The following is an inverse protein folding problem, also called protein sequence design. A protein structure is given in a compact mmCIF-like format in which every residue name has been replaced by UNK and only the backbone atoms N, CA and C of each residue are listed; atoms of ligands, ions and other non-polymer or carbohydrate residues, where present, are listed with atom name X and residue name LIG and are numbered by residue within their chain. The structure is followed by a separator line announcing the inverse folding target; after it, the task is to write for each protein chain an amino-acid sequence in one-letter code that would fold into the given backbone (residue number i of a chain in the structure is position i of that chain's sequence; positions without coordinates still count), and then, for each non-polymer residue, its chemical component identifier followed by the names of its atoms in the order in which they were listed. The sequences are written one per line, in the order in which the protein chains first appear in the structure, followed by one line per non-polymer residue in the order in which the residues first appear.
data_IF_014604470342
#
_entry.id   IF_014604470342
#
_cell.length_a   1.000
_cell.length_b   1.000
_cell.length_c   1.000
_cell.angle_alpha   90.00
_cell.angle_beta   90.00
_cell.angle_gamma   90.00
#
_symmetry.space_group_name_H-M   'P 1'
#
loop_
_entity.id
_entity.type
_entity.pdbx_description
1 polymer ?
#
# COMPACT_ATOMS: atom_id res chain seq x y z
N UNK A 1 17.47 33.52 2.44
CA UNK A 1 16.08 32.81 1.67
C UNK A 1 16.09 31.23 1.56
N UNK A 2 14.85 30.91 2.13
CA UNK A 2 14.44 29.28 2.14
C UNK A 2 14.49 29.40 0.98
N UNK A 3 14.72 28.06 0.02
CA UNK A 3 14.52 27.61 -1.55
C UNK A 3 12.73 27.75 -1.22
N UNK A 4 12.08 28.45 -1.90
CA UNK A 4 10.78 28.14 -1.98
C UNK A 4 10.07 27.22 -3.53
N UNK A 5 11.32 26.63 -3.80
CA UNK A 5 11.13 25.32 -4.87
C UNK A 5 10.75 24.36 -4.81
N UNK A 6 8.91 24.75 -5.06
CA UNK A 6 8.30 23.48 -4.98
C UNK A 6 9.01 22.24 -5.93
N UNK A 7 9.47 20.93 -5.42
CA UNK A 7 9.80 20.25 -6.24
C UNK A 7 9.03 18.79 -5.87
N UNK A 8 8.31 17.70 -7.07
CA UNK A 8 8.19 16.61 -7.08
C UNK A 8 8.08 15.90 -8.20
N UNK A 9 6.98 14.78 -8.11
CA UNK A 9 6.70 14.33 -9.35
C UNK A 9 5.92 15.09 -10.28
N UNK A 10 4.97 15.32 -9.61
CA UNK A 10 3.69 16.28 -10.09
C UNK A 10 4.33 17.16 -10.73
N UNK A 11 5.00 18.38 -9.78
CA UNK A 11 5.49 19.42 -10.00
C UNK A 11 6.87 18.95 -12.22
N UNK A 12 7.62 18.59 -11.92
CA UNK A 12 8.12 17.81 -12.83
C UNK A 12 7.44 17.70 -14.08
N UNK A 13 6.17 17.08 -14.11
CA UNK A 13 5.04 17.17 -15.40
C UNK A 13 4.54 18.66 -16.03
N UNK A 14 4.20 19.12 -14.51
CA UNK A 14 3.73 20.71 -14.87
C UNK A 14 5.21 21.42 -15.59
N UNK A 15 5.74 21.45 -15.13
CA UNK A 15 7.25 22.11 -15.39
C UNK A 15 7.74 21.77 -16.69
N UNK A 16 7.15 20.17 -17.48
CA UNK A 16 7.42 19.89 -18.73
C UNK A 16 6.59 20.29 -19.85
N UNK A 17 5.21 20.52 -19.26
CA UNK A 17 3.85 21.69 -20.11
C UNK A 17 4.70 22.70 -19.83
N UNK A 18 5.05 23.58 -19.10
CA UNK A 18 5.42 24.80 -19.26
C UNK A 18 6.58 24.47 -20.19
N UNK A 19 7.87 24.30 -20.08
CA UNK A 19 8.72 23.53 -21.43
C UNK A 19 8.26 23.45 -22.86
N UNK A 20 7.17 22.71 -22.70
CA UNK A 20 6.48 22.55 -24.03
C UNK A 20 5.80 23.48 -24.61
N UNK A 21 5.12 24.43 -23.74
CA UNK A 21 4.62 25.35 -24.25
C UNK A 21 5.50 26.46 -25.21
N UNK A 22 6.64 26.63 -24.48
CA UNK A 22 7.42 27.54 -25.06
C UNK A 22 8.25 27.02 -26.38
N UNK A 23 8.42 25.44 -26.12
CA UNK A 23 8.90 25.08 -27.48
C UNK A 23 8.07 25.34 -28.49
N UNK A 24 6.42 24.90 -28.14
CA UNK A 24 5.82 25.18 -29.28
C UNK A 24 5.63 26.68 -30.11
N UNK A 25 5.61 27.47 -29.05
CA UNK A 25 5.83 28.92 -29.46
C UNK A 25 6.89 29.06 -30.43
N UNK A 26 8.18 28.46 -30.51
CA UNK A 26 9.13 29.15 -31.32
C UNK A 26 9.00 28.30 -32.56
N UNK A 27 7.79 27.69 -33.17
CA UNK A 27 7.12 27.66 -34.35
C UNK A 27 8.18 26.52 -34.93
N UNK A 28 8.67 26.75 -36.30
CA UNK A 28 9.90 26.67 -37.14
C UNK A 28 11.33 27.15 -36.86
N UNK A 29 11.46 27.74 -35.87
CA UNK A 29 13.01 28.00 -35.33
C UNK A 29 13.19 26.89 -34.56
N UNK A 30 12.31 25.85 -34.06
CA UNK A 30 12.27 24.79 -32.87
C UNK A 30 12.67 23.53 -34.22
N UNK A 31 13.38 23.12 -34.62
CA UNK A 31 13.41 22.22 -35.69
C UNK A 31 14.89 21.25 -35.21
N UNK A 32 14.69 20.39 -34.24
CA UNK A 32 15.58 19.12 -33.49
C UNK A 32 15.49 18.14 -34.34
N UNK A 33 17.17 17.81 -34.82
CA UNK A 33 17.06 16.27 -35.61
C UNK A 33 17.23 15.20 -34.88
N UNK A 34 17.10 14.73 -33.08
CA UNK A 34 16.99 14.00 -32.28
C UNK A 34 15.52 13.99 -32.44
N UNK A 35 14.75 12.69 -32.86
CA UNK A 35 13.59 12.23 -32.92
C UNK A 35 12.61 12.49 -31.23
N UNK A 36 13.54 12.09 -30.40
CA UNK A 36 12.81 12.90 -28.70
C UNK A 36 12.62 14.29 -28.45
N UNK A 37 13.17 15.09 -29.12
CA UNK A 37 13.20 16.22 -28.87
C UNK A 37 11.71 16.81 -29.69
N UNK A 38 11.51 16.44 -30.33
CA UNK A 38 10.32 16.77 -31.70
C UNK A 38 9.02 16.89 -31.18
N UNK A 39 8.49 18.38 -31.02
CA UNK A 39 6.89 18.39 -30.56
C UNK A 39 6.26 17.04 -30.23
N UNK A 40 5.97 16.13 -31.29
CA UNK A 40 5.35 15.05 -30.98
C UNK A 40 5.16 14.04 -30.29
N UNK A 41 6.61 13.78 -30.04
CA UNK A 41 7.52 12.79 -28.92
C UNK A 41 7.52 13.58 -27.56
N UNK A 42 8.05 14.41 -27.77
CA UNK A 42 7.50 15.46 -26.07
C UNK A 42 6.04 15.69 -25.75
N UNK A 43 5.15 15.86 -26.69
CA UNK A 43 3.72 15.35 -26.39
C UNK A 43 2.98 13.73 -26.04
N UNK A 44 3.79 13.02 -26.61
CA UNK A 44 3.53 11.53 -26.16
C UNK A 44 4.28 11.45 -24.96
N UNK A 45 5.37 11.42 -24.27
CA UNK A 45 6.31 11.77 -23.08
C UNK A 45 5.34 12.38 -21.92
N UNK A 46 4.79 13.60 -22.23
CA UNK A 46 4.03 14.21 -20.98
C UNK A 46 2.48 13.49 -21.18
N UNK A 47 2.07 12.88 -22.02
CA UNK A 47 0.82 12.05 -21.80
C UNK A 47 1.06 11.15 -20.96
N UNK A 48 2.39 10.39 -21.08
CA UNK A 48 2.52 8.95 -20.91
C UNK A 48 3.09 9.28 -19.17
N UNK A 49 3.61 10.19 -18.73
CA UNK A 49 4.02 11.18 -17.56
C UNK A 49 2.89 11.20 -16.64
N UNK A 50 2.02 12.34 -16.99
CA UNK A 50 0.35 12.35 -16.50
C UNK A 50 -0.04 11.43 -16.32
N UNK A 51 -0.22 10.50 -16.95
CA UNK A 51 -1.09 8.74 -16.98
C UNK A 51 -0.07 8.07 -15.93
N UNK A 52 0.77 7.98 -16.05
CA UNK A 52 1.73 7.80 -14.52
C UNK A 52 1.48 8.15 -13.49
N UNK A 53 1.23 9.69 -13.13
CA UNK A 53 0.90 10.20 -11.92
C UNK A 53 -0.59 9.48 -11.70
N UNK A 54 -1.44 9.62 -12.52
CA UNK A 54 -3.27 9.10 -12.26
C UNK A 54 -3.26 7.90 -11.73
N UNK A 55 -2.01 7.12 -12.64
CA UNK A 55 -2.07 5.80 -12.60
C UNK A 55 -1.76 5.54 -11.40
N UNK A 56 -0.67 5.86 -10.35
CA UNK A 56 -0.07 5.96 -8.71
C UNK A 56 -1.51 6.20 -8.03
N UNK A 57 -2.19 7.43 -8.18
CA UNK A 57 -3.08 7.77 -7.43
C UNK A 57 -4.31 7.08 -7.19
N UNK A 58 -4.76 6.28 -8.41
CA UNK A 58 -5.52 5.92 -8.90
C UNK A 58 -5.55 4.04 -8.00
N UNK A 59 -3.85 3.40 -7.90
CA UNK A 59 -3.97 2.48 -7.55
C UNK A 59 -3.92 2.30 -5.92
N UNK A 60 -3.07 3.78 -5.51
CA UNK A 60 -3.04 3.71 -4.38
C UNK A 60 -4.54 3.65 -3.18
N UNK A 61 -5.21 4.75 -3.94
CA UNK A 61 -6.56 4.63 -3.00
C UNK A 61 -6.97 3.43 -2.98
N UNK A 62 -6.37 2.58 -4.19
CA UNK A 62 -7.68 1.19 -4.31
C UNK A 62 -6.67 0.44 -2.90
N UNK A 63 -5.48 0.80 -3.22
CA UNK A 63 -4.85 0.07 -1.14
C UNK A 63 -5.00 0.51 -0.43
N UNK A 64 -5.19 1.23 -0.17
CA UNK A 64 -6.09 2.16 0.98
C UNK A 64 -7.35 1.68 1.09
N UNK A 65 -8.58 2.01 -0.03
CA UNK A 65 -9.84 1.04 0.49
C UNK A 65 -9.51 -0.55 0.89
N UNK A 66 -8.74 -1.46 0.53
CA UNK A 66 -8.03 -2.88 0.66
C UNK A 66 -7.79 -2.88 2.02
N UNK A 67 -7.00 -1.96 2.55
CA UNK A 67 -6.40 -1.67 3.89
C UNK A 67 -7.81 -1.21 5.33
N UNK A 68 -8.83 -0.54 4.38
CA UNK A 68 -9.65 -0.12 5.42
C UNK A 68 -11.13 -1.22 5.22
N UNK A 69 -10.85 -1.90 4.20
CA UNK A 69 -12.06 -3.35 4.53
C UNK A 69 -11.59 -4.34 5.51
N UNK A 70 -10.15 -4.56 5.33
CA UNK A 70 -9.65 -5.20 5.93
C UNK A 70 -9.84 -5.19 7.44
N UNK A 71 -9.24 -3.74 7.74
CA UNK A 71 -9.57 -3.43 8.98
C UNK A 71 -11.19 -3.76 9.86
N UNK A 72 -11.91 -3.33 8.84
CA UNK A 72 -13.46 -3.58 8.94
C UNK A 72 -13.68 -4.88 9.34
N UNK A 73 -13.26 -5.73 8.43
CA UNK A 73 -13.67 -7.41 8.45
C UNK A 73 -12.94 -7.91 9.61
N UNK A 74 -12.08 -7.49 9.71
CA UNK A 74 -11.32 -8.10 11.29
C UNK A 74 -11.79 -7.24 13.00
N UNK A 75 -12.68 -6.46 12.72
CA UNK A 75 -12.74 -5.42 13.75
C UNK A 75 -13.92 -6.49 14.62
N UNK A 76 -14.57 -7.16 14.51
CA UNK A 76 -15.78 -8.02 15.46
C UNK A 76 -15.03 -9.42 15.64
N UNK A 77 -13.60 -9.56 15.19
CA UNK A 77 -13.29 -11.22 15.51
C UNK A 77 -13.48 -11.62 17.05
N UNK A 78 -12.70 -10.45 17.72
CA UNK A 78 -12.36 -10.57 19.24
C UNK A 78 -13.66 -10.99 20.04
N UNK A 79 -15.23 -9.78 19.86
CA UNK A 79 -16.21 -10.02 20.37
C UNK A 79 -16.81 -11.68 20.16
N UNK A 80 -16.41 -12.00 18.74
CA UNK A 80 -16.94 -13.06 18.01
C UNK A 80 -16.43 -14.89 18.79
N UNK A 81 -14.98 -14.59 18.82
CA UNK A 81 -14.05 -15.49 19.26
C UNK A 81 -14.83 -16.09 20.74
N UNK A 82 -15.30 -14.89 21.21
CA UNK A 82 -15.44 -15.34 23.06
C UNK A 82 -16.66 -15.55 22.66
N UNK A 83 -17.98 -15.34 21.94
CA UNK A 83 -18.95 -15.77 21.99
C UNK A 83 -19.25 -17.20 21.63
N UNK A 84 -17.93 -17.63 20.78
CA UNK A 84 -18.21 -19.18 20.06
C UNK A 84 -17.26 -19.62 20.93
N UNK A 85 -16.68 -19.72 21.87
CA UNK A 85 -16.61 -20.54 23.47
C UNK A 85 -17.32 -20.64 24.36
N UNK A 86 -18.18 -19.92 24.58
CA UNK A 86 -19.54 -19.68 25.07
C UNK A 86 -20.26 -20.67 25.13
N UNK A 87 -20.69 -20.68 23.42
CA UNK A 87 -21.67 -21.11 22.76
C UNK A 87 -21.27 -22.77 23.00
N UNK A 88 -20.04 -23.01 22.46
CA UNK A 88 -19.74 -24.35 23.25
C UNK A 88 -19.80 -25.04 24.48
N UNK A 89 -19.48 -23.71 25.58
CA UNK A 89 -19.14 -24.30 26.85
C UNK A 89 -20.82 -24.78 27.19
N UNK A 90 -21.57 -24.65 26.58
CA UNK A 90 -23.36 -24.96 26.85
C UNK A 90 -24.00 -26.27 26.12
N UNK A 91 -22.82 -26.54 25.16
CA UNK A 91 -23.29 -27.97 24.84
C UNK A 91 -23.08 -29.31 25.38
N UNK A 92 -23.10 -30.34 24.99
CA UNK A 92 -22.41 -31.83 25.41
C UNK A 92 -20.72 -31.66 25.70
N UNK A 93 -20.02 -30.91 24.85
CA UNK A 93 -18.37 -30.96 24.74
C UNK A 93 -17.91 -31.38 26.40
N UNK A 94 -17.02 -31.98 25.62
CA UNK A 94 -16.41 -32.56 27.04
C UNK A 94 -15.33 -31.21 27.20
N UNK A 95 -14.66 -31.24 28.46
CA UNK A 95 -14.25 -30.28 28.93
C UNK A 95 -12.43 -29.59 28.47
N UNK A 96 -12.06 -30.51 27.41
CA UNK A 96 -11.15 -31.16 26.80
C UNK A 96 -11.03 -29.96 25.65
N UNK A 97 -12.18 -29.92 25.20
CA UNK A 97 -12.80 -29.64 23.53
C UNK A 97 -13.15 -27.95 24.33
N UNK A 98 -13.72 -27.49 25.33
CA UNK A 98 -13.73 -26.59 25.84
C UNK A 98 -12.63 -25.66 25.86
N UNK A 99 -11.20 -26.68 26.21
CA UNK A 99 -10.15 -25.53 26.78
C UNK A 99 -9.58 -25.49 25.46
N UNK A 100 -9.77 -26.19 24.38
CA UNK A 100 -9.07 -26.42 23.25
C UNK A 100 -9.72 -25.28 22.25
N UNK A 101 -11.01 -24.93 22.57
CA UNK A 101 -11.80 -23.46 22.02
C UNK A 101 -11.26 -21.98 22.85
N UNK A 102 -10.58 -22.42 24.04
CA UNK A 102 -10.35 -21.15 24.41
C UNK A 102 -8.84 -21.25 24.42
N UNK A 103 -8.05 -21.77 24.22
CA UNK A 103 -6.89 -21.50 23.60
C UNK A 103 -6.61 -20.89 22.02
N UNK A 104 -7.58 -21.54 21.78
CA UNK A 104 -7.81 -20.32 20.10
C UNK A 104 -7.90 -19.24 20.42
N UNK A 105 -9.19 -19.10 21.30
CA UNK A 105 -9.95 -17.58 21.68
C UNK A 105 -8.57 -16.62 22.52
N UNK A 106 -7.64 -17.39 23.15
CA UNK A 106 -6.75 -16.23 24.05
C UNK A 106 -5.87 -16.21 23.28
N UNK A 107 -5.49 -17.09 22.10
CA UNK A 107 -4.80 -16.49 20.77
C UNK A 107 -5.12 -15.52 19.67
N UNK A 108 -6.69 -15.56 19.81
CA UNK A 108 -7.11 -14.21 18.93
C UNK A 108 -7.35 -12.83 20.00
N UNK A 109 -7.38 -13.28 21.08
CA UNK A 109 -7.28 -11.87 21.88
C UNK A 109 -5.81 -11.24 21.86
N UNK A 110 -4.75 -12.30 21.87
CA UNK A 110 -3.75 -11.40 21.86
C UNK A 110 -3.10 -11.90 23.23
N UNK A 111 -3.68 -12.89 24.07
CA UNK A 111 -3.48 -13.33 25.29
C UNK A 111 -2.64 -14.03 25.44
N UNK A 112 -1.39 -14.51 26.41
CA UNK A 112 -0.99 -15.34 26.89
C UNK A 112 -1.19 -16.63 27.78
N UNK A 113 -0.82 -17.79 27.75
CA UNK A 113 -1.32 -19.06 28.21
C UNK A 113 -0.79 -18.45 29.51
N UNK A 114 0.55 -18.70 29.84
CA UNK A 114 1.36 -18.01 31.16
C UNK A 114 1.51 -16.81 31.68
N UNK A 115 1.10 -16.36 32.91
CA UNK A 115 0.84 -15.38 33.40
C UNK A 115 2.36 -14.68 33.78
N UNK A 116 2.75 -13.82 33.40
CA UNK A 116 4.21 -13.05 33.78
C UNK A 116 4.64 -13.05 34.86
N UNK A 117 5.68 -14.06 34.82
CA UNK A 117 6.41 -13.84 36.30
C UNK A 117 7.19 -12.52 36.65
N UNK A 118 6.38 -12.00 37.51
CA UNK A 118 6.58 -10.56 37.99
C UNK A 118 8.26 -11.31 39.26
N UNK A 119 8.61 -10.32 39.42
CA UNK A 119 10.02 -10.89 40.05
C UNK A 119 9.37 -10.48 41.77
N UNK A 120 9.94 -11.69 42.56
CA UNK A 120 9.50 -11.94 43.80
C UNK A 120 10.24 -10.71 44.57
N UNK A 121 11.30 -9.98 44.28
CA UNK A 121 12.18 -8.88 44.93
C UNK A 121 12.89 -7.70 43.91
N UNK A 122 12.05 -6.73 44.40
CA UNK A 122 12.41 -5.76 43.69
C UNK A 122 13.77 -4.94 43.21
N UNK A 123 14.87 -5.82 43.89
CA UNK A 123 16.11 -5.39 43.72
C UNK A 123 17.02 -6.66 42.50
N UNK A 124 16.25 -7.59 42.04
CA UNK A 124 16.36 -8.39 41.05
C UNK A 124 16.05 -7.87 39.54
N UNK A 125 16.88 -8.18 38.64
CA UNK A 125 16.79 -8.13 37.50
C UNK A 125 15.65 -8.74 36.90
N UNK A 126 14.20 -7.88 35.97
CA UNK A 126 13.35 -8.65 35.22
C UNK A 126 13.56 -9.61 34.72
N UNK A 127 12.72 -10.49 34.20
CA UNK A 127 13.19 -11.89 33.55
C UNK A 127 13.13 -11.19 32.54
N UNK A 128 14.03 -11.18 31.86
CA UNK A 128 13.89 -11.16 30.18
C UNK A 128 12.87 -12.02 29.59
N UNK A 129 11.26 -11.33 29.31
CA UNK A 129 10.25 -11.82 28.02
C UNK A 129 10.52 -11.61 27.34
N UNK A 130 10.17 -12.66 26.16
CA UNK A 130 10.07 -12.57 24.45
C UNK A 130 8.43 -12.41 24.74
N UNK A 131 8.42 -11.50 23.47
CA UNK A 131 6.63 -11.52 22.93
C UNK A 131 6.52 -13.04 22.74
N UNK A 132 5.58 -13.02 22.96
CA UNK A 132 4.45 -14.61 22.34
C UNK A 132 3.52 -13.72 21.38
N UNK A 133 3.05 -13.26 21.21
CA UNK A 133 1.71 -12.56 20.64
C UNK A 133 1.78 -12.89 19.20
N UNK A 134 0.44 -13.32 18.48
CA UNK A 134 0.35 -14.12 17.58
C UNK A 134 -0.96 -13.44 16.41
N UNK A 135 -0.72 -11.86 16.26
CA UNK A 135 -1.76 -11.02 16.58
C UNK A 135 -1.61 -10.11 14.77
N UNK A 136 -0.86 -10.77 13.88
CA UNK A 136 -0.94 -10.83 12.37
C UNK A 136 -2.31 -11.45 11.73
N UNK A 137 -2.71 -11.07 10.74
CA UNK A 137 -3.85 -11.04 10.14
C UNK A 137 -3.83 -12.63 9.83
N UNK A 138 -2.83 -12.90 9.13
CA UNK A 138 -2.49 -14.83 8.80
C UNK A 138 -2.86 -15.62 10.17
N UNK A 139 -2.33 -15.28 11.29
CA UNK A 139 -2.15 -15.54 12.60
C UNK A 139 -3.55 -15.89 12.79
N UNK A 140 -4.30 -14.66 13.02
CA UNK A 140 -5.78 -14.55 13.05
C UNK A 140 -6.60 -15.00 12.31
N UNK A 141 -6.30 -15.32 11.15
CA UNK A 141 -7.47 -16.43 10.35
C UNK A 141 -7.01 -17.95 10.71
N UNK A 142 -5.86 -18.39 10.58
CA UNK A 142 -5.36 -19.08 10.98
C UNK A 142 -5.68 -19.65 12.57
N UNK A 143 -5.76 -18.94 13.67
CA UNK A 143 -6.74 -19.32 14.37
C UNK A 143 -8.18 -19.41 15.14
N UNK A 144 -9.17 -18.27 14.13
CA UNK A 144 -10.12 -18.91 13.59
C UNK A 144 -10.55 -20.21 12.97
N UNK A 145 -9.89 -20.54 11.79
CA UNK A 145 -10.06 -21.82 11.14
C UNK A 145 -9.85 -22.63 12.05
N UNK A 146 -9.00 -22.55 13.12
CA UNK A 146 -8.72 -23.84 14.19
C UNK A 146 -10.11 -23.80 15.28
N UNK A 147 -10.18 -23.03 15.16
CA UNK A 147 -11.91 -22.03 16.01
C UNK A 147 -12.70 -23.11 15.66
N UNK A 148 -13.16 -23.13 14.62
CA UNK A 148 -14.28 -23.39 13.43
C UNK A 148 -14.47 -24.83 14.16
N UNK A 149 -12.72 -25.46 13.10
CA UNK A 149 -12.42 -26.77 13.40
C UNK A 149 -12.85 -27.24 14.60
N UNK A 150 -13.15 -26.82 15.86
CA UNK A 150 -13.23 -27.21 17.22
C UNK A 150 -14.66 -27.67 17.33
N UNK A 151 -14.98 -26.47 16.52
CA UNK A 151 -16.84 -26.60 16.66
C UNK A 151 -17.60 -27.42 15.78
N UNK A 152 -16.95 -27.32 14.70
CA UNK A 152 -17.86 -28.46 13.77
C UNK A 152 -17.30 -29.81 14.15
N UNK A 153 -16.37 -30.24 14.78
CA UNK A 153 -15.72 -31.72 15.37
C UNK A 153 -16.41 -31.78 16.26
N UNK A 154 -17.81 -31.30 16.79
CA UNK A 154 -18.58 -31.43 18.25
C UNK A 154 -19.56 -31.64 17.50
N UNK A 155 -20.37 -32.82 17.67
CA UNK A 155 -22.14 -32.92 17.27
C UNK A 155 -22.99 -32.55 18.20
N UNK A 156 -22.71 -32.16 19.01
CA UNK A 156 -24.04 -30.97 20.07
C UNK A 156 -23.99 -30.01 19.46
N UNK A 157 -23.35 -29.20 18.88
CA UNK A 157 -22.45 -27.82 18.61
C UNK A 157 -23.58 -27.46 17.57
N UNK A 158 -24.95 -27.06 18.23
CA UNK A 158 -26.21 -26.68 16.87
C UNK A 158 -26.56 -25.72 17.29
N UNK A 159 -26.17 -24.20 17.18
CA UNK A 159 -26.21 -22.83 17.43
C UNK A 159 -27.68 -22.78 16.70
N UNK A 160 -28.86 -21.88 17.56
CA UNK A 160 -29.82 -20.93 16.64
C UNK A 160 -28.93 -19.93 15.79
N UNK A 161 -28.64 -18.94 16.89
CA UNK A 161 -27.98 -17.84 16.50
C UNK A 161 -27.17 -17.84 15.19
N UNK A 162 -27.50 -17.13 13.66
CA UNK A 162 -27.13 -17.28 12.76
C UNK A 162 -25.55 -17.11 12.61
N UNK A 163 -25.23 -16.48 13.21
CA UNK A 163 -23.40 -15.88 13.52
C UNK A 163 -22.90 -16.68 14.36
N UNK A 164 -23.04 -17.99 14.69
CA UNK A 164 -22.73 -18.73 15.42
C UNK A 164 -22.99 -19.58 15.06
N UNK A 165 -23.39 -19.82 13.82
CA UNK A 165 -23.54 -21.16 12.86
C UNK A 165 -22.31 -21.71 12.55
N UNK A 166 -21.70 -22.87 12.02
CA UNK A 166 -20.66 -22.93 11.02
C UNK A 166 -20.46 -22.80 9.52
N UNK A 167 -21.65 -22.80 8.95
CA UNK A 167 -22.01 -22.40 7.86
C UNK A 167 -21.50 -20.67 7.33
N UNK A 168 -21.92 -19.93 8.46
CA UNK A 168 -21.99 -18.10 8.69
C UNK A 168 -20.13 -18.00 8.98
N UNK A 169 -19.86 -19.16 10.00
CA UNK A 169 -18.24 -19.08 10.44
C UNK A 169 -17.44 -19.02 9.49
N UNK A 170 -17.51 -20.21 8.01
CA UNK A 170 -17.27 -20.32 7.14
C UNK A 170 -16.80 -19.16 6.11
N UNK A 171 -18.32 -18.55 5.93
CA UNK A 171 -17.94 -17.45 5.20
C UNK A 171 -17.24 -16.18 5.59
N UNK A 172 -17.19 -16.13 7.20
CA UNK A 172 -16.80 -15.08 7.27
C UNK A 172 -15.12 -15.20 7.27
N UNK A 173 -14.59 -16.42 7.51
CA UNK A 173 -13.46 -16.82 7.47
C UNK A 173 -13.24 -16.82 5.73
N UNK A 174 -13.83 -17.34 4.80
CA UNK A 174 -13.12 -16.99 3.56
C UNK A 174 -13.40 -15.25 3.33
N UNK A 175 -13.98 -14.75 4.18
CA UNK A 175 -13.82 -12.90 4.03
C UNK A 175 -12.80 -12.31 4.39
N UNK A 176 -12.30 -13.05 5.93
CA UNK A 176 -11.31 -12.80 6.00
C UNK A 176 -9.99 -13.07 5.60
N UNK A 177 -9.75 -14.24 4.54
CA UNK A 177 -9.13 -15.04 3.56
C UNK A 177 -8.29 -13.83 2.58
N UNK A 178 -9.53 -13.24 2.10
CA UNK A 178 -9.70 -12.64 0.71
C UNK A 178 -9.50 -11.47 1.07
N UNK A 179 -9.80 -10.53 1.84
CA UNK A 179 -9.75 -9.17 2.53
C UNK A 179 -8.13 -9.19 2.65
N UNK A 180 -7.40 -10.13 3.32
CA UNK A 180 -5.87 -10.29 3.67
C UNK A 180 -5.34 -10.17 2.46
N UNK A 181 -5.28 -11.29 0.99
CA UNK A 181 -5.08 -11.40 0.13
C UNK A 181 -4.90 -9.95 -0.78
N UNK A 182 -6.66 -9.48 -0.58
CA UNK A 182 -6.62 -8.02 -1.42
C UNK A 182 -5.70 -7.06 -1.23
N UNK A 183 -5.32 -6.88 0.19
CA UNK A 183 -4.46 -5.59 0.92
C UNK A 183 -2.88 -6.31 -0.14
N UNK A 184 -2.59 -7.51 -0.31
CA UNK A 184 -1.35 -8.33 -0.63
C UNK A 184 -1.45 -7.62 -1.92
N UNK A 185 -2.41 -8.07 -2.93
CA UNK A 185 -2.41 -7.58 -4.65
C UNK A 185 -2.06 -6.25 -4.64
N UNK A 186 -3.18 -5.47 -3.71
CA UNK A 186 -2.98 -4.41 -4.18
C UNK A 186 -1.71 -3.09 -3.94
N UNK A 187 -1.12 -3.58 -2.79
CA UNK A 187 0.46 -3.30 -2.46
C UNK A 187 1.02 -3.76 -4.00
N UNK A 188 1.15 -4.89 -4.46
CA UNK A 188 2.11 -5.16 -5.23
C UNK A 188 1.77 -4.25 -6.72
N UNK A 189 0.31 -3.92 -7.10
CA UNK A 189 -0.29 -2.62 -7.89
C UNK A 189 0.21 -1.60 -7.56
N UNK A 190 0.35 -1.00 -6.39
CA UNK A 190 0.88 0.43 -6.29
C UNK A 190 2.19 0.11 -6.57
N UNK A 191 3.01 -0.43 -5.76
CA UNK A 191 4.37 -0.66 -6.20
C UNK A 191 5.00 -0.35 -7.35
N UNK A 192 4.43 -1.21 -8.64
CA UNK A 192 4.68 -1.73 -10.05
C UNK A 192 4.18 0.16 -10.59
N UNK A 193 2.98 0.65 -10.16
CA UNK A 193 2.76 1.88 -10.82
C UNK A 193 3.64 2.79 -10.67
N UNK A 194 4.06 2.56 -8.92
CA UNK A 194 5.35 3.87 -8.33
C UNK A 194 6.79 3.69 -9.66
N UNK A 195 6.73 1.88 -9.76
CA UNK A 195 8.24 1.84 -10.69
C UNK A 195 8.09 2.51 -12.20
N UNK A 196 6.60 2.59 -12.48
CA UNK A 196 6.61 2.54 -13.92
C UNK A 196 6.54 4.23 -14.27
N UNK A 197 6.24 4.51 -13.37
CA UNK A 197 6.06 6.33 -13.16
C UNK A 197 7.21 6.51 -13.09
N UNK A 198 8.29 6.11 -12.11
CA UNK A 198 9.32 6.39 -12.10
C UNK A 198 10.58 5.89 -13.40
N UNK A 199 10.38 5.22 -14.29
CA UNK A 199 11.06 4.85 -15.39
C UNK A 199 10.39 6.17 -16.61
N UNK A 200 8.98 6.32 -16.39
CA UNK A 200 8.89 7.67 -17.28
C UNK A 200 9.52 8.23 -16.99
N UNK A 201 9.71 9.22 -15.66
CA UNK A 201 10.28 10.21 -15.51
C UNK A 201 11.45 10.39 -15.32
N UNK A 202 12.21 9.17 -14.75
CA UNK A 202 13.68 9.48 -14.06
C UNK A 202 14.48 8.33 -15.25
N UNK A 203 14.17 7.99 -16.27
CA UNK A 203 14.70 6.54 -17.23
C UNK A 203 16.12 7.58 -17.74
N UNK A 204 17.79 6.88 -17.64
CA UNK A 204 18.19 7.44 -17.90
C UNK A 204 18.67 7.95 -19.92
N UNK A 205 18.45 9.08 -20.20
CA UNK A 205 18.44 9.74 -21.56
C UNK A 205 17.24 9.29 -22.25
N UNK A 206 16.21 9.28 -21.75
CA UNK A 206 14.83 9.08 -21.64
C UNK A 206 13.61 9.38 -21.07
N UNK A 207 14.07 9.47 -20.07
CA UNK A 207 13.18 10.01 -19.09
C UNK A 207 12.74 11.42 -18.90
N UNK A 208 11.94 11.82 -18.56
CA UNK A 208 10.58 13.18 -19.05
C UNK A 208 12.08 14.15 -18.38
N UNK A 209 12.86 14.37 -17.24
CA UNK A 209 13.72 14.71 -16.59
C UNK A 209 15.24 14.61 -17.34
N UNK A 210 16.04 13.81 -18.21
CA UNK A 210 16.73 13.76 -19.13
C UNK A 210 16.46 14.27 -20.43
N UNK A 211 15.64 14.09 -20.73
CA UNK A 211 14.96 14.60 -22.22
C UNK A 211 14.56 16.27 -21.96
N UNK A 212 14.12 16.81 -21.07
CA UNK A 212 14.39 18.51 -20.83
C UNK A 212 15.57 19.06 -20.60
N UNK A 213 16.32 18.50 -19.95
CA UNK A 213 17.59 18.95 -20.26
C UNK A 213 18.10 19.25 -21.73
N UNK A 214 17.82 18.28 -22.09
CA UNK A 214 18.51 18.10 -23.72
C UNK A 214 17.64 19.09 -24.57
N UNK A 215 16.39 19.33 -24.31
CA UNK A 215 15.14 20.63 -24.92
C UNK A 215 15.66 22.03 -24.62
N UNK A 216 16.83 22.04 -23.46
CA UNK A 216 16.87 23.42 -23.29
C UNK A 216 18.23 23.37 -23.72
N UNK A 217 19.34 22.19 -23.82
CA UNK A 217 20.67 22.56 -24.75
C UNK A 217 20.48 22.84 -25.86
N UNK A 218 19.05 21.90 -26.50
CA UNK A 218 19.06 22.19 -27.83
C UNK A 218 18.66 23.59 -28.22
N UNK A 219 17.30 24.21 -27.24
CA UNK A 219 17.54 25.97 -27.28
C UNK A 219 17.78 26.75 -27.41
N UNK A 220 19.27 26.57 -26.16
CA UNK A 220 20.01 26.86 -25.91
C UNK A 220 21.57 27.08 -27.20
N UNK A 221 21.45 26.21 -28.23
CA UNK A 221 22.48 25.60 -29.47
C UNK A 221 21.94 26.68 -30.27
N UNK A 222 20.14 26.72 -30.61
CA UNK A 222 19.73 27.45 -31.67
C UNK A 222 19.49 28.77 -31.83
N UNK A 223 19.43 29.62 -30.78
CA UNK A 223 19.19 30.70 -29.91
C UNK A 223 20.08 31.64 -29.40
N UNK A 224 21.16 30.49 -28.73
CA UNK A 224 22.44 31.55 -27.87
C UNK A 224 22.11 31.26 -26.78
N UNK A 225 23.15 31.63 -25.89
CA UNK A 225 23.08 31.21 -24.20
C UNK A 225 22.55 32.70 -23.71
N UNK A 226 22.52 33.89 -24.46
CA UNK A 226 22.01 34.97 -23.65
C UNK A 226 20.99 35.34 -24.40
N UNK A 227 20.25 34.46 -25.10
CA UNK A 227 18.76 35.23 -26.05
C UNK A 227 17.98 35.07 -24.75
N UNK A 228 16.69 35.87 -25.45
CA UNK A 228 15.17 36.06 -24.72
C UNK A 228 14.72 34.56 -24.65
N UNK A 229 14.40 33.68 -26.15
CA UNK A 229 14.51 32.55 -25.63
C UNK A 229 14.93 31.67 -24.57
N UNK A 230 16.30 31.31 -24.65
CA UNK A 230 16.93 30.25 -23.83
C UNK A 230 16.62 31.12 -22.37
N UNK A 231 16.51 32.54 -22.28
CA UNK A 231 16.14 33.16 -20.86
C UNK A 231 14.67 32.38 -20.40
N UNK A 232 14.03 32.39 -20.98
CA UNK A 232 12.38 31.82 -21.05
C UNK A 232 12.38 30.34 -19.99
N UNK A 233 12.92 29.47 -20.81
CA UNK A 233 13.55 27.98 -20.83
C UNK A 233 14.37 27.68 -19.40
N UNK A 234 15.44 28.30 -19.32
CA UNK A 234 16.79 28.29 -18.49
C UNK A 234 15.98 27.80 -16.89
N UNK A 235 15.08 28.70 -16.25
CA UNK A 235 14.69 28.64 -14.80
C UNK A 235 13.68 27.48 -15.04
N UNK A 236 13.37 26.77 -15.51
CA UNK A 236 12.09 25.64 -15.40
C UNK A 236 12.49 24.48 -14.86
N UNK A 237 12.84 24.42 -13.70
CA UNK A 237 13.71 23.38 -13.20
C UNK A 237 12.99 21.79 -12.94
N UNK A 238 13.04 21.31 -13.77
CA UNK A 238 13.07 19.46 -13.62
C UNK A 238 14.44 18.74 -12.83
N UNK A 239 13.82 18.57 -11.46
CA UNK A 239 14.79 17.45 -11.09
C UNK A 239 14.68 15.89 -10.48
N UNK A 240 15.44 14.91 -10.43
CA UNK A 240 15.26 13.53 -10.37
C UNK A 240 15.23 13.76 -8.65
N UNK A 241 13.78 13.18 -8.61
CA UNK A 241 13.26 12.86 -7.22
C UNK A 241 13.54 11.63 -6.12
N UNK A 242 14.09 11.49 -5.31
CA UNK A 242 14.49 10.68 -4.53
C UNK A 242 13.48 9.74 -3.89
#
# INVERSE_FOLDING_TARGET
MASTSEVGHAKNVANFQDLMAFVNGYGANYNPSKTSLKPPQLEALYNQASAGLNGVITKNTAYNNAVNQRMEVFSDMRPLATRLVNALATTNAGEEKVEDAKSFNRKIQGQRASKKVEPLDPNQPVPKTISSSQQSYDQLIQHFEGMISVLDSEPSYTPNETDLKITTLQTKLQELKDANENVSKAYAQVSNARLDRNKILYAKDAGLVDVSADVKKYVKSVFGATSEEFAQVKGIQLVKVK
#
